data_IF_490920357176
#
_entry.id   IF_490920357176
#
_cell.length_a   1.000
_cell.length_b   1.000
_cell.length_c   1.000
_cell.angle_alpha   90.00
_cell.angle_beta   90.00
_cell.angle_gamma   90.00
#
_symmetry.space_group_name_H-M   'P 1'
#
loop_
_entity.id
_entity.type
_entity.pdbx_description
1 polymer ?
#
# COMPACT_ATOMS: atom_id res chain seq x y z
N UNK A 1 11.59 -37.71 7.01
CA UNK A 1 11.34 -36.56 6.87
C UNK A 1 11.41 -34.96 7.29
N UNK A 2 11.83 -35.31 9.19
CA UNK A 2 12.19 -34.08 10.39
C UNK A 2 13.58 -33.48 9.88
N UNK A 3 14.74 -34.37 9.46
CA UNK A 3 15.94 -34.16 8.99
C UNK A 3 16.50 -32.83 8.24
N UNK A 4 15.24 -33.03 7.40
CA UNK A 4 15.20 -31.64 5.97
C UNK A 4 14.20 -30.86 6.44
N UNK A 5 13.01 -30.02 7.40
CA UNK A 5 12.31 -29.64 7.56
C UNK A 5 12.46 -29.07 8.04
N UNK A 6 12.41 -27.50 7.38
CA UNK A 6 12.72 -26.96 7.93
C UNK A 6 11.04 -26.02 8.90
N UNK A 7 11.19 -25.24 10.06
CA UNK A 7 9.79 -24.90 10.11
C UNK A 7 8.76 -23.64 9.50
N UNK A 8 9.47 -22.97 9.38
CA UNK A 8 9.19 -21.60 8.59
C UNK A 8 8.82 -21.74 6.63
N UNK A 9 9.56 -22.37 6.44
CA UNK A 9 9.32 -22.84 4.59
C UNK A 9 9.83 -23.52 4.36
N UNK A 10 8.74 -24.38 3.25
CA UNK A 10 8.86 -25.78 2.25
C UNK A 10 10.08 -25.61 1.11
N UNK A 11 10.33 -24.20 0.87
CA UNK A 11 11.47 -24.18 0.25
C UNK A 11 12.85 -24.68 0.48
N UNK A 12 12.99 -24.15 1.77
CA UNK A 12 13.93 -24.06 2.42
C UNK A 12 14.37 -25.72 2.80
N UNK A 13 12.95 -25.96 3.44
CA UNK A 13 13.28 -27.66 3.10
C UNK A 13 13.87 -28.56 1.93
N UNK A 14 13.35 -28.20 0.89
CA UNK A 14 14.25 -28.72 -0.24
C UNK A 14 15.44 -28.02 -0.66
N UNK A 15 16.20 -26.93 0.14
CA UNK A 15 17.18 -26.74 -0.22
C UNK A 15 18.08 -27.63 0.77
N UNK A 16 17.88 -28.03 1.97
CA UNK A 16 18.36 -28.49 2.72
C UNK A 16 18.54 -30.27 2.74
N UNK A 17 17.37 -30.63 1.63
CA UNK A 17 16.80 -31.94 0.98
C UNK A 17 18.44 -31.69 0.17
N UNK A 18 18.51 -30.78 -0.80
CA UNK A 18 19.56 -30.55 -2.04
C UNK A 18 20.93 -30.40 -1.39
N UNK A 19 21.27 -29.90 -0.32
CA UNK A 19 22.54 -30.06 0.42
C UNK A 19 22.73 -31.22 0.39
N UNK A 20 22.04 -32.00 1.27
CA UNK A 20 22.73 -33.32 1.94
C UNK A 20 22.98 -34.21 0.19
N UNK A 21 21.70 -34.21 0.01
CA UNK A 21 22.27 -35.20 -1.57
C UNK A 21 23.32 -34.51 -2.10
N UNK A 22 23.75 -33.16 -2.54
CA UNK A 22 25.35 -33.06 -3.11
C UNK A 22 26.19 -33.40 -1.78
N UNK A 23 26.30 -33.52 -0.33
CA UNK A 23 27.40 -33.59 0.10
C UNK A 23 27.26 -34.85 -0.25
N UNK A 24 26.20 -36.19 -0.26
CA UNK A 24 26.63 -37.79 -0.43
C UNK A 24 27.21 -37.78 -1.67
N UNK A 25 26.43 -36.99 -2.56
CA UNK A 25 26.77 -36.98 -4.14
C UNK A 25 28.77 -36.91 -4.92
N UNK A 26 29.31 -36.50 -3.71
CA UNK A 26 30.24 -35.63 -4.06
C UNK A 26 31.83 -37.04 -3.47
N UNK A 27 31.32 -37.78 -2.62
CA UNK A 27 31.82 -38.95 -1.63
C UNK A 27 31.51 -40.27 -2.25
N UNK A 28 30.49 -40.52 -3.32
CA UNK A 28 30.57 -41.68 -3.44
C UNK A 28 29.91 -41.92 -4.78
N UNK A 29 30.16 -43.74 -4.83
CA UNK A 29 29.58 -44.13 -6.26
C UNK A 29 27.98 -44.28 -6.30
N UNK A 30 27.43 -44.12 -7.36
CA UNK A 30 26.32 -44.41 -7.53
C UNK A 30 25.55 -45.49 -6.99
N UNK A 31 26.04 -47.06 -6.48
CA UNK A 31 25.11 -47.53 -5.92
C UNK A 31 25.30 -46.92 -3.92
N UNK A 32 25.61 -46.34 -3.65
CA UNK A 32 25.98 -45.23 -2.15
C UNK A 32 24.71 -44.49 -1.97
N UNK A 33 24.56 -44.12 -3.13
CA UNK A 33 23.93 -42.80 -4.08
C UNK A 33 21.98 -43.57 -3.70
N UNK A 34 21.49 -44.66 -4.06
CA UNK A 34 20.66 -45.38 -3.67
C UNK A 34 20.42 -45.82 -2.31
N UNK A 35 21.21 -46.41 -1.71
CA UNK A 35 21.34 -46.59 -0.35
C UNK A 35 20.46 -45.24 0.58
N UNK A 36 21.32 -44.14 0.19
CA UNK A 36 20.77 -42.68 0.50
C UNK A 36 19.25 -42.76 0.42
N UNK A 37 18.98 -42.68 -0.65
CA UNK A 37 17.74 -42.57 -1.29
C UNK A 37 16.96 -43.03 -0.87
N UNK A 38 17.05 -45.06 -0.90
CA UNK A 38 16.39 -45.35 0.14
C UNK A 38 16.16 -45.33 1.85
N UNK A 39 17.29 -45.25 2.48
CA UNK A 39 17.61 -44.63 3.69
C UNK A 39 16.24 -43.34 4.14
N UNK A 40 16.00 -42.64 3.16
CA UNK A 40 15.17 -41.07 3.48
C UNK A 40 14.48 -41.27 2.30
N UNK A 41 13.95 -42.71 1.84
CA UNK A 41 12.33 -42.47 0.83
C UNK A 41 12.35 -41.52 0.05
N UNK A 42 13.41 -41.32 -0.81
CA UNK A 42 13.46 -40.62 -1.82
C UNK A 42 13.38 -41.57 -2.84
N UNK A 43 12.86 -40.84 -4.37
CA UNK A 43 12.82 -41.49 -5.15
C UNK A 43 14.42 -41.01 -5.79
N UNK A 44 15.30 -42.08 -6.13
CA UNK A 44 16.91 -42.11 -7.04
C UNK A 44 17.04 -41.00 -7.97
N UNK A 45 16.20 -41.95 -9.34
CA UNK A 45 15.32 -41.36 -10.32
C UNK A 45 15.06 -39.87 -10.35
N UNK A 46 14.43 -39.79 -9.55
CA UNK A 46 14.00 -37.68 -9.22
C UNK A 46 14.51 -37.07 -8.54
N UNK A 47 16.01 -37.93 -7.66
CA UNK A 47 16.88 -37.15 -7.33
C UNK A 47 17.57 -36.72 -8.35
N UNK A 48 18.32 -37.51 -9.40
CA UNK A 48 19.21 -37.54 -10.57
C UNK A 48 18.37 -36.78 -11.49
N UNK A 49 17.28 -36.37 -12.46
CA UNK A 49 16.26 -35.57 -12.78
C UNK A 49 16.30 -34.38 -12.07
N UNK A 50 16.57 -34.37 -10.80
CA UNK A 50 16.50 -32.62 -10.06
C UNK A 50 18.34 -32.26 -10.62
N UNK A 51 19.09 -33.23 -10.28
CA UNK A 51 20.76 -32.96 -10.91
C UNK A 51 20.61 -32.57 -12.01
N UNK A 52 19.96 -32.82 -12.24
CA UNK A 52 20.74 -32.76 -14.34
C UNK A 52 19.44 -31.22 -15.05
N UNK A 53 18.10 -31.06 -14.15
CA UNK A 53 17.59 -30.16 -14.57
C UNK A 53 18.46 -28.67 -13.32
N UNK A 54 19.08 -28.82 -12.53
CA UNK A 54 19.92 -27.80 -11.98
C UNK A 54 21.28 -27.48 -12.65
N UNK A 55 21.75 -28.58 -13.64
CA UNK A 55 22.83 -28.35 -14.32
C UNK A 55 22.29 -27.66 -15.60
N UNK A 56 21.33 -27.58 -15.94
CA UNK A 56 20.66 -27.33 -17.10
C UNK A 56 20.39 -25.08 -16.86
N UNK A 57 19.62 -25.45 -15.80
CA UNK A 57 19.20 -23.88 -15.00
C UNK A 57 20.39 -23.55 -14.81
N UNK A 58 21.69 -23.74 -14.50
CA UNK A 58 22.96 -23.41 -13.79
C UNK A 58 23.60 -22.63 -15.55
N UNK A 59 23.71 -23.85 -16.33
CA UNK A 59 24.39 -23.36 -17.56
C UNK A 59 23.61 -21.91 -18.46
N UNK A 60 22.17 -22.37 -18.15
CA UNK A 60 21.69 -21.34 -18.96
C UNK A 60 21.74 -19.59 -18.04
N UNK A 61 21.92 -20.08 -16.62
CA UNK A 61 22.35 -18.46 -15.68
C UNK A 61 23.77 -17.90 -16.73
N UNK A 62 24.61 -18.73 -16.88
CA UNK A 62 26.10 -18.62 -17.12
C UNK A 62 26.05 -18.22 -18.75
N UNK A 63 24.98 -18.54 -19.56
CA UNK A 63 24.53 -17.99 -20.95
C UNK A 63 24.07 -16.72 -20.99
N UNK A 64 23.15 -16.08 -19.75
CA UNK A 64 22.89 -14.86 -18.91
C UNK A 64 23.76 -13.66 -18.57
N UNK A 65 25.26 -14.01 -18.58
CA UNK A 65 26.04 -13.85 -17.57
C UNK A 65 25.63 -13.72 -16.11
N UNK A 66 25.25 -14.11 -15.91
CA UNK A 66 24.63 -14.25 -14.23
C UNK A 66 25.70 -14.83 -13.34
N UNK A 67 26.44 -14.24 -12.39
CA UNK A 67 27.17 -14.70 -11.76
C UNK A 67 26.90 -15.30 -10.08
N UNK A 68 26.70 -16.64 -10.15
CA UNK A 68 26.70 -17.42 -8.67
C UNK A 68 27.81 -16.78 -7.80
N UNK A 69 26.78 -16.28 -6.49
CA UNK A 69 27.47 -16.02 -5.52
C UNK A 69 27.81 -17.10 -4.69
N UNK A 70 29.27 -16.36 -4.04
CA UNK A 70 30.30 -17.61 -2.97
C UNK A 70 29.17 -17.44 -2.08
N UNK A 71 28.71 -16.30 -1.89
CA UNK A 71 28.16 -16.22 -0.28
C UNK A 71 26.72 -16.83 -0.47
N UNK A 72 26.27 -17.73 1.19
CA UNK A 72 25.00 -18.14 1.32
C UNK A 72 24.03 -16.90 1.29
N UNK A 73 22.50 -17.24 0.41
CA UNK A 73 21.49 -16.79 0.33
C UNK A 73 20.92 -16.58 1.80
N UNK A 74 20.17 -15.73 2.61
CA UNK A 74 19.70 -15.46 3.75
C UNK A 74 18.14 -15.93 3.22
N UNK A 75 17.87 -16.30 4.35
CA UNK A 75 16.19 -16.04 4.22
C UNK A 75 15.30 -15.40 3.79
N UNK A 76 15.66 -13.75 3.76
CA UNK A 76 14.70 -12.90 2.73
C UNK A 76 14.97 -13.18 1.51
N UNK A 77 16.61 -13.04 0.57
CA UNK A 77 16.85 -13.02 -0.30
C UNK A 77 16.64 -14.24 -1.20
N UNK A 78 16.43 -15.38 -0.64
CA UNK A 78 15.77 -16.35 -1.04
C UNK A 78 14.64 -16.37 -1.56
N UNK A 79 13.24 -16.05 -0.11
CA UNK A 79 12.06 -15.95 -0.52
C UNK A 79 11.91 -14.46 -1.44
N UNK A 80 12.81 -13.86 -1.33
CA UNK A 80 12.28 -12.70 -2.50
C UNK A 80 11.75 -12.60 -4.08
N UNK A 81 13.55 -13.37 -4.18
CA UNK A 81 13.84 -14.26 -5.43
C UNK A 81 12.23 -15.36 -6.19
N UNK A 82 12.19 -16.11 -5.40
CA UNK A 82 10.73 -16.71 -5.48
C UNK A 82 9.44 -15.99 -5.63
N UNK A 83 9.13 -14.88 -4.76
CA UNK A 83 8.27 -14.03 -4.60
C UNK A 83 7.73 -13.48 -5.66
N UNK A 84 9.12 -13.24 -6.70
CA UNK A 84 9.02 -12.05 -7.63
C UNK A 84 8.10 -13.25 -8.56
N UNK A 85 8.15 -14.14 -9.03
CA UNK A 85 7.65 -14.95 -9.84
C UNK A 85 6.55 -15.41 -8.81
N UNK A 86 5.67 -15.37 -7.99
CA UNK A 86 4.52 -16.06 -6.92
C UNK A 86 3.88 -15.07 -6.46
N UNK A 87 3.79 -13.84 -6.85
CA UNK A 87 2.85 -12.72 -6.30
C UNK A 87 1.15 -13.34 -6.62
N UNK A 88 0.78 -14.21 -7.20
CA UNK A 88 -0.52 -14.34 -7.24
C UNK A 88 -0.64 -15.58 -6.75
N UNK A 89 0.36 -16.30 -6.14
CA UNK A 89 -0.16 -17.58 -4.65
C UNK A 89 0.12 -16.69 -3.32
N UNK A 90 0.05 -15.87 -3.16
CA UNK A 90 -0.08 -15.20 -1.58
C UNK A 90 -0.97 -15.65 -0.89
N UNK A 91 -1.03 -15.85 0.41
CA UNK A 91 -2.21 -16.03 1.06
C UNK A 91 -2.06 -14.72 2.36
N UNK A 92 -3.49 -14.54 3.00
CA UNK A 92 -3.74 -13.57 4.18
C UNK A 92 -4.61 -14.62 5.07
N UNK A 93 -3.88 -14.81 6.21
CA UNK A 93 -4.89 -15.18 7.22
C UNK A 93 -5.32 -14.27 8.25
N UNK A 94 -6.55 -14.15 8.36
CA UNK A 94 -7.79 -13.27 8.95
C UNK A 94 -8.15 -13.99 10.42
N UNK A 95 -8.48 -14.76 10.45
CA UNK A 95 -9.28 -15.28 11.42
C UNK A 95 -8.40 -16.62 11.77
N UNK A 96 -9.17 -17.03 13.32
CA UNK A 96 -8.64 -18.52 13.40
C UNK A 96 -8.71 -19.59 13.14
N UNK A 97 -9.39 -19.24 11.56
CA UNK A 97 -9.70 -20.93 10.71
C UNK A 97 -8.64 -21.36 10.03
N UNK A 98 -8.36 -22.34 9.78
CA UNK A 98 -7.40 -22.64 8.61
C UNK A 98 -7.25 -22.60 7.11
N UNK A 99 -7.98 -21.90 7.08
CA UNK A 99 -8.46 -20.86 5.70
C UNK A 99 -7.52 -19.16 5.34
N UNK A 100 -6.85 -19.37 4.28
CA UNK A 100 -5.67 -18.43 3.75
C UNK A 100 -6.94 -17.89 2.87
N UNK A 101 -7.04 -16.22 2.71
CA UNK A 101 -7.63 -15.61 1.58
C UNK A 101 -6.29 -15.55 0.51
N UNK A 102 -6.60 -15.73 -0.54
CA UNK A 102 -5.65 -15.07 -2.03
C UNK A 102 -6.02 -14.18 -2.48
N UNK A 103 -4.96 -14.04 -3.50
CA UNK A 103 -5.37 -13.47 -4.90
C UNK A 103 -7.03 -14.12 -5.37
N UNK A 104 -7.06 -13.11 -5.98
CA UNK A 104 -8.56 -13.22 -6.79
C UNK A 104 -9.33 -13.72 -6.06
N UNK A 105 -9.91 -13.48 -4.79
CA UNK A 105 -10.61 -13.82 -3.95
C UNK A 105 -10.86 -15.05 -3.89
N UNK A 106 -10.01 -16.10 -3.92
CA UNK A 106 -9.70 -17.76 -3.65
C UNK A 106 -9.42 -18.12 -2.16
N UNK A 107 -9.88 -19.04 -1.74
CA UNK A 107 -9.56 -19.68 -0.21
C UNK A 107 -9.09 -20.83 -0.15
N UNK A 108 -7.80 -21.01 0.16
CA UNK A 108 -7.08 -22.29 0.04
C UNK A 108 -6.60 -22.59 1.72
N UNK A 109 -6.48 -23.83 1.57
CA UNK A 109 -5.88 -24.52 2.85
C UNK A 109 -4.00 -24.82 3.09
N UNK A 110 -3.72 -25.14 3.67
CA UNK A 110 -2.09 -25.43 3.64
C UNK A 110 -2.58 -26.97 3.49
N UNK A 111 -1.51 -27.36 2.52
CA UNK A 111 -2.04 -29.43 1.87
C UNK A 111 -0.98 -29.88 3.29
N UNK A 112 0.33 -29.79 3.74
CA UNK A 112 1.24 -30.34 4.57
C UNK A 112 0.61 -30.63 5.70
N UNK A 113 0.12 -31.82 6.39
CA UNK A 113 0.20 -31.39 8.16
C UNK A 113 1.04 -30.55 8.55
N UNK A 114 2.58 -30.92 8.64
CA UNK A 114 3.73 -30.04 9.38
C UNK A 114 3.36 -28.52 9.55
N UNK A 115 2.91 -27.57 8.36
CA UNK A 115 2.35 -26.14 8.91
C UNK A 115 1.30 -26.01 8.95
N UNK A 116 0.27 -26.90 9.12
CA UNK A 116 -1.14 -26.75 9.49
C UNK A 116 -1.62 -26.26 10.53
N UNK A 117 -0.47 -26.31 11.50
CA UNK A 117 -0.46 -26.16 12.73
C UNK A 117 0.21 -24.24 13.04
N UNK A 118 0.89 -23.94 12.24
CA UNK A 118 1.55 -22.52 11.99
C UNK A 118 0.33 -21.79 11.94
N UNK A 119 0.88 -20.28 12.46
CA UNK A 119 -0.14 -19.34 12.52
C UNK A 119 0.49 -18.28 11.97
N UNK A 120 0.72 -18.58 10.63
CA UNK A 120 1.35 -17.25 9.61
C UNK A 120 0.31 -16.73 9.38
N UNK A 121 0.62 -15.16 9.66
CA UNK A 121 -0.33 -13.86 8.99
C UNK A 121 -0.41 -14.21 7.41
N UNK A 122 1.04 -14.24 6.49
CA UNK A 122 0.84 -14.36 5.27
C UNK A 122 1.97 -15.28 4.77
N UNK A 123 1.34 -16.18 3.79
CA UNK A 123 2.59 -16.99 3.00
C UNK A 123 2.38 -17.02 1.49
N UNK A 124 3.43 -17.41 1.23
CA UNK A 124 3.65 -17.52 -0.35
C UNK A 124 3.56 -19.39 -0.63
N UNK A 125 3.12 -19.44 -1.91
CA UNK A 125 2.82 -21.31 -2.01
C UNK A 125 3.85 -21.06 -3.27
N UNK A 126 4.21 -22.71 -3.57
CA UNK A 126 5.01 -22.39 -5.16
C UNK A 126 3.64 -22.88 -6.00
N UNK A 127 2.23 -23.70 -5.50
CA UNK A 127 1.47 -23.80 -6.05
C UNK A 127 -0.05 -23.93 -5.41
N UNK A 128 -0.88 -23.74 -5.89
CA UNK A 128 -2.16 -24.29 -5.26
C UNK A 128 -2.87 -25.25 -5.99
N UNK A 129 -3.14 -26.17 -5.26
CA UNK A 129 -3.47 -27.41 -6.15
C UNK A 129 -5.05 -27.72 -5.82
N UNK A 130 -6.23 -27.75 -6.86
CA UNK A 130 -7.36 -27.93 -6.52
C UNK A 130 -7.33 -30.01 -6.45
N UNK A 131 -8.16 -30.33 -5.13
CA UNK A 131 -8.33 -31.76 -5.04
C UNK A 131 -9.99 -31.69 -4.45
N UNK A 132 -10.92 -31.21 -4.91
CA UNK A 132 -12.17 -30.95 -4.12
C UNK A 132 -11.95 -29.81 -3.17
N UNK A 133 -10.85 -29.23 -2.83
CA UNK A 133 -10.25 -28.12 -2.12
C UNK A 133 -8.97 -27.87 -2.75
N UNK A 134 -9.10 -26.26 -2.55
CA UNK A 134 -7.75 -25.79 -3.12
C UNK A 134 -6.88 -25.81 -2.03
N UNK A 135 -5.59 -26.11 -1.96
CA UNK A 135 -4.45 -26.84 -1.16
C UNK A 135 -2.70 -26.14 -1.41
N UNK A 136 -2.64 -25.07 -0.57
CA UNK A 136 -1.19 -24.57 -1.39
C UNK A 136 -0.23 -25.51 -1.02
N UNK A 137 0.78 -25.79 -1.26
CA UNK A 137 1.70 -26.79 -1.31
C UNK A 137 2.81 -26.10 -1.67
N UNK A 138 4.53 -26.65 -0.80
CA UNK A 138 5.82 -26.13 -0.38
C UNK A 138 5.46 -24.41 -0.22
N UNK A 139 5.03 -24.39 0.89
CA UNK A 139 4.98 -22.61 1.51
C UNK A 139 6.00 -22.16 1.89
N UNK A 140 5.94 -20.70 2.13
CA UNK A 140 7.11 -20.06 2.93
C UNK A 140 6.22 -19.31 3.91
N UNK A 141 6.49 -18.86 4.79
CA UNK A 141 6.03 -17.38 5.45
C UNK A 141 6.79 -16.15 5.10
N UNK A 142 6.21 -15.06 5.04
CA UNK A 142 6.57 -13.59 4.22
C UNK A 142 6.45 -12.25 5.26
N UNK A 143 6.79 -11.60 4.71
CA UNK A 143 6.94 -10.39 5.28
C UNK A 143 5.96 -9.56 4.08
N UNK A 144 4.53 -8.93 4.19
CA UNK A 144 4.08 -8.31 3.34
C UNK A 144 4.59 -7.11 2.74
N UNK A 145 5.35 -6.52 3.26
CA UNK A 145 6.52 -5.47 2.79
C UNK A 145 7.38 -5.75 1.69
N UNK A 146 7.47 -7.63 1.72
CA UNK A 146 7.79 -7.82 0.46
C UNK A 146 7.22 -7.95 -0.68
N UNK A 147 5.79 -7.92 -0.57
CA UNK A 147 4.67 -8.11 -1.65
C UNK A 147 4.87 -6.49 -1.81
N UNK A 148 4.63 -5.63 -0.99
CA UNK A 148 4.48 -4.13 -1.43
C UNK A 148 5.64 -3.50 -2.54
N UNK A 149 6.73 -3.97 -2.22
CA UNK A 149 7.81 -3.72 -2.70
C UNK A 149 8.11 -4.11 -3.89
N UNK A 150 8.15 -5.61 -3.95
CA UNK A 150 7.89 -6.29 -5.09
C UNK A 150 6.64 -5.79 -6.29
N UNK A 151 5.63 -5.68 -5.58
CA UNK A 151 4.51 -5.73 -6.80
C UNK A 151 4.16 -4.29 -7.19
N UNK A 152 4.80 -3.41 -6.59
CA UNK A 152 4.62 -1.57 -7.26
C UNK A 152 3.78 -1.58 -8.53
N UNK A 153 4.13 -2.59 -9.42
CA UNK A 153 3.83 -2.26 -10.94
C UNK A 153 2.16 -3.75 -11.21
N UNK A 154 2.21 -3.70 -10.02
CA UNK A 154 1.08 -4.73 -9.72
C UNK A 154 -0.58 -3.91 -9.09
N UNK A 155 0.28 -3.40 -7.89
CA UNK A 155 -0.82 -3.07 -6.75
C UNK A 155 -2.00 -1.76 -7.45
N UNK A 156 -3.29 -1.91 -7.30
CA UNK A 156 -4.01 -1.03 -7.45
C UNK A 156 -4.23 -0.61 -6.27
N UNK A 157 -4.52 1.18 -5.93
CA UNK A 157 -4.36 1.79 -4.85
C UNK A 157 -6.38 2.85 -4.80
N UNK A 158 -6.57 2.33 -4.47
CA UNK A 158 -7.77 2.68 -3.61
C UNK A 158 -7.71 4.17 -2.17
N UNK A 159 -8.41 5.04 -2.98
CA UNK A 159 -8.09 6.24 -2.01
C UNK A 159 -9.40 6.44 -1.38
N UNK A 160 -9.57 6.53 0.00
CA UNK A 160 -10.97 7.02 0.82
C UNK A 160 -10.92 8.29 2.13
N UNK A 161 -11.88 8.73 2.20
CA UNK A 161 -11.63 10.26 3.37
C UNK A 161 -10.81 11.08 3.33
N UNK A 162 -10.97 11.45 2.16
CA UNK A 162 -9.96 12.91 1.62
C UNK A 162 -10.35 13.97 2.65
N UNK A 163 -9.65 13.95 3.58
CA UNK A 163 -10.09 15.36 4.49
C UNK A 163 -8.68 16.26 4.82
N UNK A 164 -9.13 17.56 5.04
CA UNK A 164 -8.14 18.62 5.71
C UNK A 164 -7.40 17.96 7.02
N UNK A 165 -6.59 18.23 6.82
CA UNK A 165 -5.24 17.99 8.15
C UNK A 165 -5.06 19.86 8.63
N UNK A 166 -5.57 20.01 9.44
CA UNK A 166 -5.54 21.73 9.68
C UNK A 166 -3.34 21.54 10.52
N UNK A 167 -2.91 20.83 11.16
CA UNK A 167 -2.18 20.67 11.35
C UNK A 167 -0.83 20.76 10.70
N UNK A 168 -1.19 20.00 9.13
CA UNK A 168 -0.38 20.17 7.98
C UNK A 168 -0.73 21.12 7.30
N UNK A 169 -1.89 21.71 7.65
CA UNK A 169 -1.91 22.60 6.08
C UNK A 169 -2.09 21.56 4.81
N UNK A 170 -2.79 20.67 4.72
CA UNK A 170 -3.12 19.62 3.28
C UNK A 170 -4.16 18.66 3.64
N UNK A 171 -4.55 18.71 2.06
CA UNK A 171 -5.65 17.80 2.33
C UNK A 171 -4.75 16.02 2.62
N UNK A 172 -5.19 15.04 3.40
CA UNK A 172 -4.85 13.87 3.45
C UNK A 172 -6.41 12.96 3.15
N UNK A 173 -5.93 11.64 2.77
CA UNK A 173 -6.45 10.67 2.58
C UNK A 173 -5.75 9.11 2.98
N UNK A 174 -6.73 8.12 3.39
CA UNK A 174 -5.93 6.34 3.32
C UNK A 174 -6.10 6.18 1.89
N UNK A 175 -5.44 5.88 1.48
CA UNK A 175 -4.72 5.01 0.89
C UNK A 175 -4.44 3.08 0.75
N UNK A 176 -5.38 2.77 0.40
CA UNK A 176 -5.50 1.21 0.41
C UNK A 176 -5.08 0.38 -0.49
N UNK A 177 -4.64 -0.69 -0.35
CA UNK A 177 -3.11 -1.16 -1.61
C UNK A 177 -3.95 -2.60 -1.56
N UNK A 178 -4.22 -2.74 -2.81
CA UNK A 178 -4.84 -4.37 -3.25
C UNK A 178 -3.60 -5.19 -4.57
N UNK A 179 -3.49 -5.76 -4.05
CA UNK A 179 -2.61 -7.35 -5.30
C UNK A 179 -3.70 -7.99 -5.60
N UNK A 180 -4.17 -8.37 -6.90
CA UNK A 180 -4.72 -8.99 -7.63
C UNK A 180 -6.27 -9.16 -6.38
N UNK A 181 -6.62 -7.85 -6.09
CA UNK A 181 -8.18 -8.03 -5.01
C UNK A 181 -7.76 -8.08 -3.83
N UNK A 182 -6.56 -8.58 -3.59
CA UNK A 182 -6.51 -8.93 -2.17
C UNK A 182 -5.83 -7.97 -1.56
N UNK A 183 -6.19 -7.18 -0.47
CA UNK A 183 -5.99 -6.45 0.34
C UNK A 183 -4.27 -6.49 1.03
N UNK A 184 -3.25 -5.97 0.08
CA UNK A 184 -1.65 -6.05 1.21
C UNK A 184 -1.78 -4.57 2.14
N UNK A 185 -2.19 -4.05 1.88
CA UNK A 185 -2.56 -2.70 2.59
C UNK A 185 -3.91 -1.95 2.93
N UNK A 186 -4.15 -2.15 4.55
CA UNK A 186 -5.56 -1.84 4.55
C UNK A 186 -5.74 -0.32 4.64
N UNK A 187 -4.64 0.69 4.83
CA UNK A 187 -4.98 1.90 5.15
C UNK A 187 -3.26 2.47 5.51
N UNK A 188 -2.92 3.67 4.90
CA UNK A 188 -1.96 4.53 4.60
C UNK A 188 -2.37 5.91 4.82
N UNK A 189 -2.35 6.69 5.42
CA UNK A 189 -2.57 8.30 5.62
C UNK A 189 -1.01 8.38 4.52
N UNK A 190 -1.40 9.23 3.34
CA UNK A 190 -0.66 10.21 2.16
C UNK A 190 -1.16 11.45 2.47
N UNK A 191 -0.36 12.12 1.57
CA UNK A 191 -0.83 13.86 0.79
C UNK A 191 -1.78 13.54 -0.13
N UNK A 192 -3.07 14.05 -0.46
CA UNK A 192 -4.00 13.27 -1.37
C UNK A 192 -4.44 14.54 -2.44
N UNK A 193 -3.23 15.90 -2.37
CA UNK A 193 -3.24 16.92 -3.41
C UNK A 193 -1.78 16.28 -4.61
N UNK A 194 -1.34 14.95 -4.43
CA UNK A 194 -0.58 14.28 -5.26
C UNK A 194 -1.18 13.55 -6.21
N UNK A 195 -2.59 13.15 -5.73
CA UNK A 195 -3.37 11.92 -6.47
C UNK A 195 -4.11 13.01 -7.06
N UNK A 196 -5.08 13.67 -6.36
CA UNK A 196 -6.36 14.71 -6.78
C UNK A 196 -6.15 15.79 -6.36
N UNK A 197 -5.64 16.52 -7.42
CA UNK A 197 -5.40 18.03 -6.82
C UNK A 197 -7.00 19.01 -7.01
N UNK A 198 -7.43 18.41 -7.95
CA UNK A 198 -8.87 19.38 -7.74
C UNK A 198 -9.59 19.21 -6.59
N UNK A 199 -10.12 18.14 -6.28
CA UNK A 199 -11.28 17.77 -5.01
C UNK A 199 -9.76 18.39 -3.85
N UNK A 200 -8.55 18.14 -3.67
CA UNK A 200 -7.70 18.57 -2.95
C UNK A 200 -8.06 20.15 -2.45
N UNK A 201 -8.12 20.76 -3.44
CA UNK A 201 -8.53 22.22 -3.55
C UNK A 201 -9.99 22.51 -3.30
N UNK A 202 -10.61 21.33 -3.80
CA UNK A 202 -12.02 21.96 -2.96
C UNK A 202 -12.40 21.48 -1.50
N UNK A 203 -11.83 20.67 -1.24
CA UNK A 203 -11.59 20.31 0.44
C UNK A 203 -10.97 21.54 0.72
N UNK A 204 -9.47 21.90 0.42
CA UNK A 204 -8.66 23.15 0.97
C UNK A 204 -9.62 24.50 1.30
N UNK A 205 -10.57 24.80 -0.01
CA UNK A 205 -11.35 25.88 0.13
C UNK A 205 -12.65 26.01 1.27
N UNK A 206 -13.33 24.78 0.69
CA UNK A 206 -14.43 24.53 1.84
C UNK A 206 -13.84 24.15 3.51
N UNK A 207 -13.38 23.38 4.11
CA UNK A 207 -12.35 23.21 5.01
C UNK A 207 -11.56 24.14 5.86
N UNK A 208 -10.72 24.04 4.97
CA UNK A 208 -9.45 25.04 5.45
C UNK A 208 -9.96 26.75 5.37
N UNK A 209 -10.58 27.55 4.24
CA UNK A 209 -10.60 28.46 4.15
C UNK A 209 -12.62 29.40 4.47
N UNK A 210 -13.55 28.32 4.16
CA UNK A 210 -14.61 28.46 4.63
C UNK A 210 -14.95 28.25 5.57
N UNK A 211 -14.83 27.23 6.41
CA UNK A 211 -14.86 26.94 7.75
C UNK A 211 -13.91 27.39 8.58
N UNK A 212 -12.89 27.98 8.29
CA UNK A 212 -11.63 28.29 8.67
C UNK A 212 -11.31 27.36 10.28
N UNK A 213 -10.69 26.81 9.60
CA UNK A 213 -9.96 25.63 10.35
C UNK A 213 -8.44 25.90 9.14
N UNK A 214 -8.36 26.79 8.58
CA UNK A 214 -6.84 27.42 8.23
C UNK A 214 -6.13 27.89 9.36
N UNK A 215 -4.94 28.08 9.75
CA UNK A 215 -4.03 28.93 10.74
C UNK A 215 -3.45 29.59 9.71
N UNK A 216 -3.62 31.02 9.55
CA UNK A 216 -2.66 32.07 9.20
C UNK A 216 -2.51 33.23 10.21
N UNK A 217 -1.27 34.20 9.92
CA UNK A 217 -1.32 35.56 10.68
C UNK A 217 -1.72 36.47 9.53
N UNK A 218 -1.99 36.11 8.28
CA UNK A 218 -2.24 37.30 7.02
C UNK A 218 -3.33 38.31 7.36
N UNK A 219 -3.06 39.65 7.31
CA UNK A 219 -3.91 40.80 7.73
C UNK A 219 -5.38 40.32 7.21
N UNK A 220 -5.75 39.55 5.78
CA UNK A 220 -7.00 39.48 5.06
C UNK A 220 -8.00 38.53 6.03
N UNK A 221 -6.60 37.27 6.88
CA UNK A 221 -7.61 36.80 7.52
C UNK A 221 -8.41 37.03 8.54
N UNK A 222 -7.51 37.72 9.63
CA UNK A 222 -8.53 38.70 10.25
C UNK A 222 -9.23 39.70 10.08
N UNK A 223 -9.42 40.60 9.23
CA UNK A 223 -10.35 40.91 8.76
C UNK A 223 -11.48 40.36 8.09
N UNK A 224 -10.95 39.18 7.53
CA UNK A 224 -12.47 38.37 7.40
C UNK A 224 -12.84 38.05 8.62
N UNK A 225 -12.66 37.18 9.16
CA UNK A 225 -13.13 36.95 10.86
C UNK A 225 -13.78 37.78 11.19
N UNK A 226 -13.19 38.95 11.47
CA UNK A 226 -13.69 40.20 12.17
C UNK A 226 -15.05 40.66 11.73
N UNK A 227 -15.49 40.93 10.01
CA UNK A 227 -16.44 40.99 9.04
C UNK A 227 -17.15 39.74 9.21
N UNK A 228 -17.19 38.58 9.46
CA UNK A 228 -18.44 38.01 9.29
C UNK A 228 -18.69 37.73 10.68
N UNK A 229 -17.93 37.88 11.93
CA UNK A 229 -18.66 38.20 13.50
C UNK A 229 -19.48 38.89 13.33
N UNK A 230 -19.10 40.25 13.01
CA UNK A 230 -20.23 41.25 12.93
C UNK A 230 -21.49 41.36 12.16
N UNK A 231 -21.36 40.44 10.86
CA UNK A 231 -22.29 40.20 10.01
C UNK A 231 -23.10 39.32 11.03
N UNK A 232 -22.63 37.96 11.59
CA UNK A 232 -23.76 37.14 12.64
C UNK A 232 -24.11 37.82 13.70
N UNK A 233 -23.40 38.69 14.42
CA UNK A 233 -23.97 39.53 15.54
C UNK A 233 -25.05 40.31 14.83
N UNK A 234 -25.08 41.34 13.87
CA UNK A 234 -26.24 42.10 13.34
C UNK A 234 -27.29 40.96 13.44
N UNK A 235 -27.09 39.91 12.29
CA UNK A 235 -28.47 39.04 12.60
C UNK A 235 -29.05 38.52 13.57
N UNK A 236 -28.26 38.16 14.68
CA UNK A 236 -28.60 37.97 16.47
C UNK A 236 -29.81 38.97 16.59
N UNK A 237 -29.12 40.21 16.23
CA UNK A 237 -29.85 41.19 17.09
C UNK A 237 -30.87 41.43 15.97
N UNK A 238 -31.22 41.60 14.43
CA UNK A 238 -32.43 41.96 13.66
C UNK A 238 -33.49 41.08 13.96
N UNK A 239 -33.78 39.54 14.67
CA UNK A 239 -34.29 38.57 14.17
C UNK A 239 -34.73 38.36 12.32
N UNK A 240 -33.83 38.43 12.10
CA UNK A 240 -33.75 38.46 10.14
C UNK A 240 -33.21 37.28 9.95
N UNK A 241 -33.75 36.44 9.27
CA UNK A 241 -33.04 35.43 8.83
C UNK A 241 -32.75 35.33 7.49
N UNK A 242 -32.56 36.59 6.86
CA UNK A 242 -32.34 37.02 5.21
C UNK A 242 -30.71 37.09 5.65
N UNK A 243 -29.88 37.48 6.74
CA UNK A 243 -28.79 37.68 6.46
C UNK A 243 -28.09 36.61 6.30
N UNK A 244 -28.34 35.54 6.60
CA UNK A 244 -26.96 34.21 7.05
C UNK A 244 -26.03 34.01 5.91
N UNK A 245 -24.62 34.57 5.97
CA UNK A 245 -23.68 34.28 5.58
C UNK A 245 -23.57 32.66 4.70
N UNK A 246 -23.78 32.75 3.53
CA UNK A 246 -23.94 31.97 2.89
C UNK A 246 -22.90 31.05 2.39
N UNK A 247 -22.08 29.74 2.83
CA UNK A 247 -21.19 29.51 2.93
C UNK A 247 -20.72 29.15 1.26
N UNK A 248 -21.54 29.38 0.41
CA UNK A 248 -21.54 28.66 -0.67
C UNK A 248 -20.96 30.31 -1.60
N UNK A 249 -21.51 31.41 -0.71
CA UNK A 249 -21.03 32.60 -1.43
C UNK A 249 -19.49 32.49 -1.20
N UNK A 250 -18.92 32.30 0.03
CA UNK A 250 -17.64 32.26 0.67
C UNK A 250 -16.74 31.27 0.10
N UNK A 251 -17.18 30.27 -0.49
CA UNK A 251 -16.30 29.18 -1.00
C UNK A 251 -16.28 29.95 -3.01
N UNK A 252 -17.46 30.52 -3.33
CA UNK A 252 -17.36 31.39 -4.82
C UNK A 252 -16.16 32.08 -4.57
N UNK A 253 -16.09 33.33 -3.89
CA UNK A 253 -15.19 33.99 -3.50
C UNK A 253 -13.42 33.59 -3.30
N UNK A 254 -13.62 32.58 -2.74
CA UNK A 254 -12.39 32.03 -2.69
C UNK A 254 -11.92 31.39 -4.33
N UNK A 255 -12.70 30.44 -4.50
CA UNK A 255 -12.88 29.52 -6.15
C UNK A 255 -12.08 30.70 -7.27
N UNK A 256 -12.86 31.59 -6.94
CA UNK A 256 -12.55 33.18 -8.62
C UNK A 256 -11.37 33.46 -8.16
N UNK A 257 -10.57 33.74 -6.94
CA UNK A 257 -9.40 34.46 -6.77
C UNK A 257 -8.37 33.41 -6.23
N UNK A 258 -8.43 32.19 -5.98
CA UNK A 258 -7.07 31.25 -5.59
C UNK A 258 -7.01 30.64 -7.02
N UNK A 259 -5.83 30.78 -7.43
CA UNK A 259 -5.01 30.36 -8.94
C UNK A 259 -5.43 28.54 -8.82
N UNK A 260 -5.83 28.15 -9.70
CA UNK A 260 -6.24 26.80 -9.50
C UNK A 260 -4.93 25.55 -9.53
N UNK A 261 -4.01 25.74 -9.13
CA UNK A 261 -3.11 25.06 -8.62
C UNK A 261 -2.72 24.89 -7.00
N UNK A 262 -3.69 25.33 -6.14
CA UNK A 262 -3.40 26.36 -4.82
C UNK A 262 -4.37 24.82 -4.33
N UNK A 263 -3.74 24.38 -3.88
CA UNK A 263 -4.46 23.26 -2.89
C UNK A 263 -4.34 22.73 -1.19
N UNK A 264 -2.80 23.37 -0.48
CA UNK A 264 -2.57 23.35 0.51
C UNK A 264 -2.10 24.84 0.92
N UNK A 265 -2.11 24.66 2.59
CA UNK A 265 -1.67 25.90 3.12
C UNK A 265 0.07 26.59 2.67
N UNK A 266 1.02 25.75 2.20
CA UNK A 266 2.25 26.08 1.84
C UNK A 266 1.88 26.99 0.52
N UNK A 267 0.92 26.03 -0.28
CA UNK A 267 1.27 26.63 -1.50
C UNK A 267 0.58 28.13 -1.81
N UNK A 268 -0.34 28.06 -0.88
CA UNK A 268 -1.12 29.36 -0.48
C UNK A 268 -0.78 30.45 -0.07
N UNK A 269 -0.20 30.50 0.93
CA UNK A 269 0.79 31.49 1.70
C UNK A 269 2.02 31.94 0.74
N UNK A 270 2.62 31.06 0.12
CA UNK A 270 3.31 31.44 -1.42
C UNK A 270 2.99 32.44 -2.16
N UNK A 271 2.00 31.82 -3.08
CA UNK A 271 0.85 32.32 -3.65
C UNK A 271 0.49 33.77 -3.28
N UNK A 272 -0.36 33.82 -2.33
CA UNK A 272 -0.68 34.98 -1.43
C UNK A 272 -0.26 35.99 -1.36
N UNK A 273 0.93 35.74 -0.66
CA UNK A 273 2.43 37.21 -0.81
C UNK A 273 2.80 37.47 -1.81
N UNK A 274 2.70 36.97 -2.67
CA UNK A 274 3.22 37.15 -4.85
C UNK A 274 1.79 38.33 -4.91
N UNK A 275 0.82 37.74 -4.49
CA UNK A 275 -0.68 38.34 -5.02
C UNK A 275 -0.76 39.52 -4.17
N UNK A 276 -0.39 39.72 -2.98
CA UNK A 276 -0.66 41.07 -2.03
C UNK A 276 0.15 41.72 -2.15
N UNK A 277 1.73 41.53 -2.71
CA UNK A 277 2.66 42.55 -3.59
C UNK A 277 1.83 43.38 -3.82
N UNK A 278 0.97 43.06 -5.06
CA UNK A 278 0.51 43.81 -6.03
C UNK A 278 -0.81 44.53 -5.66
N UNK A 279 -1.53 43.79 -4.66
CA UNK A 279 -2.83 44.20 -4.78
C UNK A 279 -2.94 43.48 -3.31
N UNK A 280 -2.76 44.22 -2.22
CA UNK A 280 -2.55 44.55 -0.42
C UNK A 280 -4.07 43.71 -0.17
N UNK A 281 -5.21 44.25 -0.56
CA UNK A 281 -6.55 43.82 -0.41
C UNK A 281 -7.33 42.50 -1.00
N UNK A 282 -6.60 42.56 -1.86
CA UNK A 282 -7.17 40.96 -3.09
C UNK A 282 -7.90 40.20 -2.40
N UNK A 283 -7.33 39.32 -0.82
CA UNK A 283 -8.44 38.57 -0.28
C UNK A 283 -9.61 38.74 0.64
N UNK A 284 -9.42 40.30 0.89
CA UNK A 284 -10.11 40.59 1.67
C UNK A 284 -11.85 40.81 1.40
N UNK A 285 -12.60 40.25 2.49
CA UNK A 285 -13.92 40.38 2.05
C UNK A 285 -14.58 41.72 1.94
N UNK A 286 -15.49 41.86 1.33
CA UNK A 286 -16.49 43.09 1.89
C UNK A 286 -17.73 42.88 2.27
N UNK A 287 -18.46 43.65 2.72
CA UNK A 287 -19.75 43.76 3.13
C UNK A 287 -20.82 43.29 2.18
N UNK A 288 -20.83 44.70 1.37
CA UNK A 288 -21.28 44.46 -0.25
C UNK A 288 -21.14 43.29 -0.76
N UNK A 289 -20.05 42.67 -1.09
CA UNK A 289 -20.08 41.33 -2.01
C UNK A 289 -21.05 39.65 -1.39
N UNK A 290 -21.17 40.26 0.24
CA UNK A 290 -21.28 39.33 1.07
C UNK A 290 -23.24 39.80 1.04
N UNK A 291 -23.67 40.82 0.91
CA UNK A 291 -24.83 41.02 1.38
C UNK A 291 -25.73 41.09 -0.20
N UNK A 292 -25.07 41.64 -1.56
CA UNK A 292 -25.47 41.21 -2.74
C UNK A 292 -25.74 39.94 -2.67
N UNK A 293 -24.78 38.82 -2.81
CA UNK A 293 -25.24 37.43 -3.62
C UNK A 293 -26.30 37.32 -2.54
N UNK A 294 -26.51 37.00 -1.10
CA UNK A 294 -27.24 36.56 -0.69
C UNK A 294 -28.95 37.15 -0.82
N UNK A 295 -29.11 38.01 -2.05
CA UNK A 295 -30.25 38.47 -2.64
C UNK A 295 -30.57 38.05 -3.82
N UNK A 296 -29.53 37.26 -4.71
CA UNK A 296 -29.37 36.69 -5.89
C UNK A 296 -30.44 35.38 -6.08
N UNK A 297 -29.91 34.33 -4.64
CA UNK A 297 -30.74 33.49 -4.80
C UNK A 297 -31.49 33.04 -3.56
#
# INVERSE_FOLDING_TARGET
HLIFHDPESGFLSFLKLWFLFKKEAKDQKSKSLRIFCEKYFLSFNRMREWQELYKQLLQMAEEMDYKVSNKDANYEQIHLSFLSGLLGNIGFKDSEGYEYLGTRSIKFLIGPKLFRNKNYKWIMAAEIIDTGKLYAQCIAKIDIKWVEKLALHLVEFEYSNPRWNKKLSRVDATQKSLLYGLIINPGKTIHYGSVNLEESRKIFIRQGLVEMEYETNAPFWKHNLDLIDQIEKLEHKSRRQDILINKDVLYQFYENKIDKEIMNGAGFEFWRKNTERHDPKYLFLTKEYLMQKSADQ
#
